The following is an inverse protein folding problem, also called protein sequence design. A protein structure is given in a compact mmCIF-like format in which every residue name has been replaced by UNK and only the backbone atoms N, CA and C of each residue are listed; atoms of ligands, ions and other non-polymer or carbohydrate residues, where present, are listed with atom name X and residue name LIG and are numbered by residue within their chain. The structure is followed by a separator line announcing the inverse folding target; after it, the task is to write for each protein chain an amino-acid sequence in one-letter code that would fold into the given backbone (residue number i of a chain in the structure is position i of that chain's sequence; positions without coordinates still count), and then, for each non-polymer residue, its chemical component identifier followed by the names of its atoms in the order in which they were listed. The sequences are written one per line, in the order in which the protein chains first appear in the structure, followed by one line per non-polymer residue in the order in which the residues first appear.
data_IF_403341310969
#
_entry.id   IF_403341310969
#
_cell.length_a   1.000
_cell.length_b   1.000
_cell.length_c   1.000
_cell.angle_alpha   90.00
_cell.angle_beta   90.00
_cell.angle_gamma   90.00
#
_symmetry.space_group_name_H-M   'P 1'
#
loop_
_entity.id
_entity.type
_entity.pdbx_description
1 polymer ?
#
# COMPACT_ATOMS: atom_id res chain seq x y z
N UNK A 1 33.29 61.33 -21.59
CA UNK A 1 33.13 60.47 -20.06
C UNK A 1 31.99 59.97 -20.05
N UNK A 2 31.79 58.63 -19.08
CA UNK A 2 30.78 57.73 -18.92
C UNK A 2 30.98 56.33 -19.89
N UNK A 3 32.19 56.00 -19.63
CA UNK A 3 32.14 54.06 -19.24
C UNK A 3 32.08 53.97 -17.78
N UNK A 4 31.34 53.18 -17.56
CA UNK A 4 31.58 52.42 -15.75
C UNK A 4 30.38 51.78 -14.96
N UNK A 5 30.97 50.63 -15.02
CA UNK A 5 29.80 49.10 -14.44
C UNK A 5 28.60 49.13 -14.18
N UNK A 6 28.51 48.22 -15.38
CA UNK A 6 27.21 47.03 -15.30
C UNK A 6 27.81 45.72 -15.71
N UNK A 7 28.95 45.35 -14.91
CA UNK A 7 29.31 43.64 -14.96
C UNK A 7 29.95 43.43 -13.65
N UNK A 8 28.95 42.04 -13.39
CA UNK A 8 29.22 41.07 -11.74
C UNK A 8 28.03 41.53 -10.85
N UNK A 9 26.83 40.76 -11.33
CA UNK A 9 26.02 39.97 -10.30
C UNK A 9 25.52 38.51 -11.41
N UNK A 10 26.16 37.81 -11.75
CA UNK A 10 25.71 36.86 -12.09
C UNK A 10 26.02 35.48 -11.61
N UNK A 11 25.22 35.88 -10.22
CA UNK A 11 25.39 34.42 -9.22
C UNK A 11 24.82 33.02 -10.09
N UNK A 12 26.21 32.49 -10.32
CA UNK A 12 25.86 30.87 -10.77
C UNK A 12 25.30 30.14 -9.85
N UNK A 13 23.96 29.73 -9.72
CA UNK A 13 23.00 29.08 -9.49
C UNK A 13 23.01 27.77 -9.65
N UNK A 14 24.10 27.65 -10.99
CA UNK A 14 24.34 26.34 -12.10
C UNK A 14 25.15 24.94 -11.48
N UNK A 15 25.26 24.87 -10.48
CA UNK A 15 26.88 24.20 -10.27
C UNK A 15 26.28 23.34 -8.53
N UNK A 16 25.29 24.13 -7.94
CA UNK A 16 24.88 23.44 -6.52
C UNK A 16 23.95 22.07 -6.46
N UNK A 17 22.70 21.87 -7.05
CA UNK A 17 21.91 21.30 -7.47
C UNK A 17 22.43 19.93 -7.98
N UNK A 18 23.11 19.84 -8.86
CA UNK A 18 23.73 18.08 -9.50
C UNK A 18 24.79 17.71 -8.63
N UNK A 19 25.49 18.49 -7.44
CA UNK A 19 26.40 17.38 -6.47
C UNK A 19 25.49 17.14 -5.48
N UNK A 20 24.52 17.68 -4.87
CA UNK A 20 23.60 16.66 -3.75
C UNK A 20 22.49 15.83 -4.65
N UNK A 21 22.26 15.87 -5.64
CA UNK A 21 21.34 14.84 -6.51
C UNK A 21 22.26 13.39 -6.64
N UNK A 22 23.62 13.83 -6.94
CA UNK A 22 24.15 12.88 -7.29
C UNK A 22 24.89 12.03 -5.96
N UNK A 23 24.81 12.80 -5.06
CA UNK A 23 25.08 12.52 -3.37
C UNK A 23 24.05 11.28 -3.10
N UNK A 24 22.46 11.86 -3.09
CA UNK A 24 21.35 11.23 -3.41
C UNK A 24 21.23 9.54 -3.90
N UNK A 25 21.62 10.23 -5.17
CA UNK A 25 21.97 8.53 -5.99
C UNK A 25 23.26 7.69 -5.31
N UNK A 26 23.61 7.99 -4.31
CA UNK A 26 24.49 7.49 -4.03
C UNK A 26 24.38 6.73 -2.71
N UNK A 27 23.31 7.67 -1.61
CA UNK A 27 23.18 7.08 -0.68
C UNK A 27 22.00 6.46 -0.53
N UNK A 28 20.95 6.45 -1.68
CA UNK A 28 19.65 5.49 -2.00
C UNK A 28 19.98 4.31 -2.63
N UNK A 29 21.56 4.01 -2.52
CA UNK A 29 22.18 2.68 -2.84
C UNK A 29 22.26 1.82 -2.13
N UNK A 30 22.02 2.14 -0.61
CA UNK A 30 22.06 1.20 0.28
C UNK A 30 20.76 1.05 1.90
N UNK A 31 20.19 1.81 1.76
CA UNK A 31 19.00 1.79 2.28
C UNK A 31 17.70 1.84 1.78
N UNK A 32 17.21 0.43 2.07
CA UNK A 32 15.46 1.11 2.21
C UNK A 32 14.85 0.26 0.82
N UNK A 33 15.13 -0.96 0.42
CA UNK A 33 14.66 -1.66 -0.89
C UNK A 33 13.29 -2.10 -0.25
N UNK A 34 11.75 -1.58 -0.86
CA UNK A 34 10.64 -1.79 -0.28
C UNK A 34 10.18 -1.25 -1.58
N UNK A 35 9.56 -1.54 -2.13
CA UNK A 35 7.20 -1.43 -2.25
C UNK A 35 6.57 -2.24 -3.35
N UNK A 36 5.66 -3.11 -2.40
CA UNK A 36 4.09 -4.20 -2.98
C UNK A 36 3.66 -3.84 -3.83
N UNK A 37 1.74 -4.42 -4.24
CA UNK A 37 1.94 -4.90 -5.54
C UNK A 37 0.38 -4.65 -6.23
N UNK A 38 0.68 -4.24 -6.99
CA UNK A 38 -0.41 -4.71 -8.23
C UNK A 38 1.03 -3.95 -9.27
N UNK A 39 1.73 -5.18 -9.53
CA UNK A 39 2.69 -5.37 -10.69
C UNK A 39 1.38 -5.40 -11.98
N UNK A 40 1.17 -3.84 -12.39
CA UNK A 40 0.62 -3.86 -13.93
C UNK A 40 1.07 -4.08 -14.45
N UNK A 41 1.35 -5.53 -14.97
CA UNK A 41 2.34 -6.15 -15.91
C UNK A 41 2.15 -5.25 -17.38
N UNK A 42 3.01 -4.44 -17.48
CA UNK A 42 3.44 -3.50 -18.83
C UNK A 42 5.16 -3.56 -19.47
N UNK A 43 5.48 -4.79 -19.94
CA UNK A 43 6.11 -4.97 -21.25
C UNK A 43 6.57 -6.33 -21.51
N UNK A 44 5.99 -6.41 -23.07
CA UNK A 44 6.31 -7.21 -24.06
C UNK A 44 6.21 -8.82 -23.64
N UNK A 45 4.74 -9.90 -24.65
CA UNK A 45 4.57 -10.58 -24.28
C UNK A 45 5.26 -12.18 -24.80
N UNK A 46 6.68 -11.31 -25.04
CA UNK A 46 7.67 -12.21 -25.79
C UNK A 46 8.95 -12.85 -24.91
N UNK A 47 8.72 -11.95 -23.35
CA UNK A 47 9.98 -12.56 -22.74
C UNK A 47 8.89 -13.11 -21.12
N UNK A 48 10.20 -13.83 -20.41
CA UNK A 48 9.88 -13.95 -18.95
C UNK A 48 9.91 -12.14 -18.29
N UNK A 49 9.20 -11.74 -17.47
CA UNK A 49 10.02 -10.47 -16.62
C UNK A 49 9.50 -11.30 -14.71
N UNK A 50 10.44 -10.48 -14.36
CA UNK A 50 10.64 -10.52 -12.65
C UNK A 50 9.88 -9.14 -12.73
N UNK A 51 9.62 -8.84 -11.73
CA UNK A 51 9.03 -7.67 -11.25
C UNK A 51 9.33 -7.61 -9.52
N UNK A 52 9.54 -6.94 -8.84
CA UNK A 52 10.04 -6.63 -6.91
C UNK A 52 9.58 -5.37 -6.74
N UNK A 53 9.48 -5.52 -5.52
CA UNK A 53 8.28 -5.02 -5.06
C UNK A 53 8.87 -5.12 -3.31
N UNK A 54 8.29 -4.39 -2.70
CA UNK A 54 7.79 -4.52 -1.29
C UNK A 54 7.35 -3.20 -0.12
N UNK A 55 6.22 -2.84 0.18
CA UNK A 55 6.25 -1.30 0.62
C UNK A 55 6.25 -0.91 1.81
N UNK A 56 6.60 0.36 2.07
CA UNK A 56 6.16 0.98 3.65
C UNK A 56 5.05 2.11 4.01
N UNK A 57 4.63 1.50 4.72
CA UNK A 57 3.31 3.03 5.17
C UNK A 57 3.10 2.83 6.62
N UNK A 58 2.54 3.68 6.91
CA UNK A 58 1.79 3.91 8.29
C UNK A 58 0.65 5.09 7.97
N UNK A 59 -0.38 4.76 9.01
CA UNK A 59 -1.48 5.38 8.93
C UNK A 59 -2.53 5.05 10.69
N UNK A 60 -3.35 5.11 10.00
CA UNK A 60 -4.16 5.74 11.72
C UNK A 60 -5.72 5.14 11.34
N UNK A 61 -6.31 3.56 12.11
CA UNK A 61 -7.72 3.77 11.84
C UNK A 61 -8.74 3.66 13.06
N UNK A 62 -10.08 3.82 12.70
CA UNK A 62 -10.69 3.87 14.20
C UNK A 62 -11.10 2.39 14.55
N UNK A 63 -11.36 2.10 15.73
CA UNK A 63 -12.04 1.00 16.52
C UNK A 63 -13.04 1.72 17.18
N UNK A 64 -14.01 1.09 16.73
CA UNK A 64 -15.78 1.49 16.81
C UNK A 64 -16.45 0.75 17.36
N UNK A 65 -17.36 1.34 18.48
CA UNK A 65 -18.07 0.40 19.40
C UNK A 65 -19.43 1.01 19.28
N UNK A 66 -19.95 -0.15 18.51
CA UNK A 66 -21.73 0.17 18.23
C UNK A 66 -22.92 -0.22 18.84
N UNK A 67 -23.38 0.11 19.57
CA UNK A 67 -24.76 -0.27 20.13
C UNK A 67 -26.41 -0.61 19.01
N UNK A 68 -26.96 -0.57 19.19
CA UNK A 68 -27.91 -1.11 18.61
C UNK A 68 -28.86 0.33 18.06
N UNK A 69 -28.20 1.42 18.18
CA UNK A 69 -28.69 2.66 17.87
C UNK A 69 -27.45 3.56 16.78
N UNK A 70 -26.35 2.69 16.41
CA UNK A 70 -24.91 3.33 16.10
C UNK A 70 -23.79 2.91 17.04
N UNK A 71 -22.72 3.90 16.35
CA UNK A 71 -21.51 4.12 17.47
C UNK A 71 -21.62 4.88 18.51
N UNK A 72 -21.62 3.94 19.29
CA UNK A 72 -21.53 4.82 21.32
C UNK A 72 -19.89 5.46 21.56
N UNK A 73 -18.46 4.70 20.82
CA UNK A 73 -17.44 5.05 20.83
C UNK A 73 -16.56 4.62 20.16
N UNK A 74 -15.17 5.72 19.78
CA UNK A 74 -14.49 5.25 18.83
C UNK A 74 -13.18 5.40 19.41
N UNK A 75 -12.01 4.53 19.38
CA UNK A 75 -10.92 5.26 19.18
C UNK A 75 -9.64 5.00 18.67
N UNK A 76 -8.76 6.20 18.16
CA UNK A 76 -7.88 6.41 17.36
C UNK A 76 -6.41 4.62 17.31
N UNK A 77 -6.45 4.21 16.53
CA UNK A 77 -4.83 3.08 16.20
C UNK A 77 -3.97 3.67 15.78
N UNK A 78 -3.05 4.06 15.73
CA UNK A 78 -1.89 3.90 14.88
C UNK A 78 -1.47 2.76 14.76
N UNK A 79 -0.95 2.76 13.38
CA UNK A 79 -0.19 1.70 12.46
C UNK A 79 0.86 1.93 11.72
N UNK A 80 1.72 0.65 11.37
CA UNK A 80 3.00 0.99 10.56
C UNK A 80 3.04 -0.07 10.05
N UNK A 81 3.37 -0.53 8.42
CA UNK A 81 3.37 -1.83 7.61
C UNK A 81 4.65 -1.81 6.68
N UNK A 82 4.98 -2.22 6.62
CA UNK A 82 5.68 -3.78 5.30
C UNK A 82 5.69 -4.26 4.83
N UNK A 83 6.02 -4.55 3.56
CA UNK A 83 6.01 -6.12 2.76
C UNK A 83 7.09 -5.98 1.86
N UNK A 84 7.06 -7.37 1.24
CA UNK A 84 8.00 -7.74 -0.12
C UNK A 84 7.29 -8.48 -0.69
N UNK A 85 7.69 -8.49 -2.05
CA UNK A 85 6.82 -9.13 -3.59
C UNK A 85 7.82 -9.47 -4.64
N UNK A 86 7.84 -10.60 -5.08
CA UNK A 86 8.37 -10.85 -6.30
C UNK A 86 7.11 -11.76 -7.23
N UNK A 87 6.90 -11.02 -8.29
CA UNK A 87 6.03 -11.36 -9.08
C UNK A 87 6.77 -12.21 -10.62
N UNK A 88 6.53 -13.01 -11.24
CA UNK A 88 7.05 -13.60 -12.23
C UNK A 88 6.07 -13.69 -13.55
N UNK A 89 6.22 -13.60 -14.35
CA UNK A 89 5.39 -13.96 -15.75
C UNK A 89 6.13 -14.96 -16.53
N UNK A 90 5.35 -15.92 -16.46
CA UNK A 90 5.42 -16.94 -17.02
C UNK A 90 5.32 -16.90 -18.59
N UNK A 91 6.43 -16.96 -19.39
CA UNK A 91 6.33 -16.52 -20.68
C UNK A 91 5.13 -17.11 -21.45
N UNK A 92 3.98 -16.96 -22.69
CA UNK A 92 3.31 -17.64 -22.90
C UNK A 92 3.84 -18.67 -24.10
N UNK A 93 3.87 -19.98 -24.10
CA UNK A 93 3.82 -20.44 -25.19
C UNK A 93 2.16 -19.32 -25.75
N UNK A 94 2.78 -18.27 -26.65
CA UNK A 94 1.87 -17.06 -27.20
C UNK A 94 0.38 -16.97 -26.64
N UNK A 95 0.13 -17.26 -26.15
CA UNK A 95 -1.44 -16.79 -25.19
C UNK A 95 -1.58 -17.36 -23.88
N UNK A 96 -0.69 -17.31 -23.04
CA UNK A 96 -1.09 -17.81 -21.65
C UNK A 96 -0.31 -16.52 -20.65
N UNK A 97 -1.31 -15.31 -20.72
CA UNK A 97 -0.78 -14.82 -19.23
C UNK A 97 -0.49 -14.68 -17.91
N UNK A 98 0.21 -15.97 -17.63
CA UNK A 98 -0.03 -16.12 -15.90
C UNK A 98 1.45 -15.47 -15.64
N UNK A 99 0.88 -14.87 -14.22
CA UNK A 99 1.63 -14.24 -13.47
C UNK A 99 1.34 -14.95 -11.91
N UNK A 100 2.65 -15.72 -11.64
CA UNK A 100 3.18 -16.01 -10.61
C UNK A 100 3.48 -15.35 -9.41
N UNK A 101 3.06 -14.86 -7.98
CA UNK A 101 3.45 -14.25 -7.44
C UNK A 101 3.57 -14.80 -5.99
N UNK A 102 4.87 -14.09 -5.42
CA UNK A 102 4.63 -14.14 -3.82
C UNK A 102 5.08 -13.04 -2.78
N UNK A 103 4.11 -12.81 -1.62
CA UNK A 103 4.36 -11.44 -1.02
C UNK A 103 4.28 -12.12 0.55
N UNK A 104 5.73 -10.91 1.04
CA UNK A 104 5.35 -11.02 2.92
C UNK A 104 5.40 -9.97 3.28
N UNK A 105 4.85 -9.74 4.22
CA UNK A 105 4.82 -8.18 5.43
C UNK A 105 4.15 -9.03 6.70
N UNK A 106 4.98 -7.11 6.60
CA UNK A 106 4.00 -7.09 8.82
C UNK A 106 3.50 -6.05 8.94
N UNK A 107 2.49 -6.33 9.72
CA UNK A 107 1.84 -5.04 10.01
C UNK A 107 2.09 -4.66 11.72
N UNK A 108 2.32 -3.47 12.38
CA UNK A 108 2.24 -3.30 13.65
C UNK A 108 0.89 -2.49 13.89
N UNK A 109 0.44 -2.21 15.05
CA UNK A 109 -0.45 -1.35 15.40
C UNK A 109 -0.51 -1.31 16.83
N UNK A 110 -0.18 -0.12 17.52
CA UNK A 110 -0.74 0.44 18.90
C UNK A 110 -2.28 0.46 19.11
N UNK A 111 -2.60 -0.91 19.59
CA UNK A 111 -4.06 -1.13 19.56
C UNK A 111 -4.76 -0.70 20.88
N UNK A 112 -5.33 0.22 20.89
CA UNK A 112 -6.23 0.86 21.90
C UNK A 112 -7.64 -0.15 22.06
N UNK A 113 -8.43 -0.74 22.93
CA UNK A 113 -9.60 -1.71 22.48
C UNK A 113 -10.66 -0.40 23.65
N UNK A 114 -11.60 0.01 22.77
CA UNK A 114 -12.30 1.65 23.60
C UNK A 114 -13.40 1.11 24.48
N UNK A 115 -13.44 -0.26 25.25
CA UNK A 115 -13.94 -0.51 26.05
C UNK A 115 -13.10 -2.41 26.31
N UNK A 116 -12.27 -2.29 27.26
CA UNK A 116 -11.70 -3.77 27.76
C UNK A 116 -11.97 -3.98 28.93
N UNK A 117 -12.83 -3.29 29.87
CA UNK A 117 -12.71 -3.11 31.10
C UNK A 117 -14.25 -2.62 31.79
N UNK A 118 -15.20 -2.87 32.52
CA UNK A 118 -16.16 -2.23 33.22
C UNK A 118 -15.39 -1.99 34.84
N UNK A 119 -15.10 -1.14 35.11
CA UNK A 119 -14.93 -0.33 36.25
C UNK A 119 -16.16 -0.90 37.06
N UNK A 120 -16.28 -2.28 38.02
CA UNK A 120 -17.61 -2.18 38.52
C UNK A 120 -17.58 -1.50 40.15
N UNK A 121 -16.80 -0.87 40.27
CA UNK A 121 -16.80 -0.06 41.18
C UNK A 121 -16.92 1.37 40.89
N UNK A 122 -16.93 1.74 39.85
CA UNK A 122 -17.51 3.42 39.37
C UNK A 122 -18.90 2.94 38.49
N UNK A 123 -19.64 1.30 37.73
CA UNK A 123 -20.50 1.42 37.05
C UNK A 123 -20.27 1.76 36.20
N UNK A 124 -18.96 1.89 35.39
CA UNK A 124 -18.02 2.69 33.67
C UNK A 124 -17.49 1.74 33.41
N UNK A 125 -17.94 1.81 32.15
CA UNK A 125 -16.83 1.72 31.07
C UNK A 125 -15.54 2.33 31.06
N UNK A 126 -14.19 1.65 31.24
CA UNK A 126 -12.64 2.46 31.15
C UNK A 126 -11.94 1.97 29.91
N UNK A 127 -11.64 2.88 29.66
CA UNK A 127 -10.52 2.65 28.74
C UNK A 127 -9.33 2.26 29.10
N UNK A 128 -8.34 1.25 29.26
CA UNK A 128 -7.28 0.59 29.72
C UNK A 128 -6.51 2.05 29.34
N UNK A 129 -5.29 2.38 30.02
CA UNK A 129 -4.02 3.57 29.27
C UNK A 129 -3.34 2.92 28.76
N UNK A 130 -2.65 1.98 28.66
CA UNK A 130 -1.70 1.43 28.13
C UNK A 130 -2.16 0.39 27.01
N UNK A 131 -1.80 1.15 25.29
CA UNK A 131 -1.81 0.40 24.26
C UNK A 131 -0.97 -0.52 24.33
N UNK A 132 -1.83 -2.26 24.08
CA UNK A 132 -1.12 -3.39 23.31
C UNK A 132 -0.67 -2.76 22.16
N UNK A 133 0.58 -2.99 21.77
CA UNK A 133 0.90 -3.34 20.93
C UNK A 133 1.02 -4.76 19.89
N UNK A 134 0.48 -5.07 18.42
CA UNK A 134 -0.06 -5.91 18.27
C UNK A 134 0.83 -6.04 16.95
N UNK A 135 1.13 -7.43 16.39
CA UNK A 135 1.99 -7.27 15.52
C UNK A 135 1.43 -8.89 14.29
N UNK A 136 1.08 -8.26 13.14
CA UNK A 136 0.92 -9.81 12.31
C UNK A 136 1.77 -10.14 10.67
N UNK A 137 2.40 -11.22 10.49
CA UNK A 137 3.01 -12.10 9.72
C UNK A 137 2.19 -11.73 8.73
N UNK A 138 2.75 -11.65 7.23
CA UNK A 138 1.73 -12.81 6.40
C UNK A 138 2.43 -12.83 5.30
N UNK A 139 1.76 -14.06 4.76
CA UNK A 139 2.73 -14.67 3.20
C UNK A 139 1.70 -14.51 2.34
N UNK A 140 1.71 -14.07 1.26
CA UNK A 140 0.63 -14.34 0.04
C UNK A 140 1.24 -14.98 -1.25
N UNK A 141 1.27 -16.17 -1.16
CA UNK A 141 1.37 -16.80 -2.49
C UNK A 141 -0.08 -16.64 -3.62
N UNK A 142 0.19 -16.58 -4.57
CA UNK A 142 -0.81 -15.73 -5.77
C UNK A 142 -0.53 -16.54 -7.26
N UNK A 143 -1.30 -16.44 -7.81
CA UNK A 143 -1.55 -16.64 -9.50
C UNK A 143 -2.67 -15.91 -9.68
N UNK A 144 -2.15 -15.62 -10.96
CA UNK A 144 -3.49 -14.63 -11.55
C UNK A 144 -2.75 -14.51 -13.37
N UNK A 145 -3.85 -14.43 -13.64
CA UNK A 145 -4.25 -14.45 -15.50
C UNK A 145 -4.32 -12.83 -16.16
N UNK A 146 -3.13 -12.17 -16.71
CA UNK A 146 -3.03 -10.80 -17.08
C UNK A 146 -2.50 -10.28 -18.47
N UNK A 147 -3.75 -10.39 -19.14
CA UNK A 147 -3.84 -9.77 -20.34
C UNK A 147 -4.05 -8.37 -20.28
N UNK A 148 -3.50 -7.55 -21.25
CA UNK A 148 -3.93 -6.23 -21.91
C UNK A 148 -5.21 -5.67 -21.30
N UNK A 149 -6.50 -6.17 -21.29
CA UNK A 149 -7.65 -5.99 -20.96
C UNK A 149 -8.33 -6.98 -19.68
N UNK A 150 -7.58 -7.85 -19.43
CA UNK A 150 -8.54 -8.40 -18.16
C UNK A 150 -7.68 -9.21 -17.34
N UNK A 151 -7.75 -8.84 -15.97
CA UNK A 151 -6.88 -9.02 -15.07
C UNK A 151 -7.46 -10.32 -13.94
N UNK A 152 -7.27 -11.57 -13.56
CA UNK A 152 -7.87 -12.12 -12.27
C UNK A 152 -6.91 -12.70 -11.84
N UNK A 153 -7.45 -12.41 -10.46
CA UNK A 153 -5.92 -13.00 -9.63
C UNK A 153 -6.55 -13.66 -8.57
N UNK A 154 -5.74 -15.07 -8.05
CA UNK A 154 -6.32 -15.51 -6.55
C UNK A 154 -5.13 -15.64 -6.12
N UNK A 155 -5.56 -15.62 -4.49
CA UNK A 155 -3.94 -15.84 -3.52
C UNK A 155 -4.21 -16.43 -2.05
N UNK A 156 -3.24 -16.77 -1.83
CA UNK A 156 -3.60 -17.15 -0.15
C UNK A 156 -2.87 -16.97 0.65
N UNK A 157 -3.43 -15.88 1.72
CA UNK A 157 -2.76 -15.78 2.70
C UNK A 157 -2.90 -16.26 4.11
N UNK A 158 -1.46 -16.60 4.40
CA UNK A 158 -1.79 -17.43 6.04
C UNK A 158 0.08 -16.03 6.87
N UNK A 159 -0.55 -16.86 7.96
CA UNK A 159 0.27 -16.16 8.85
C UNK A 159 -0.30 -16.03 10.34
N UNK A 160 0.54 -15.56 11.36
CA UNK A 160 0.23 -15.28 12.42
C UNK A 160 -0.25 -14.46 13.00
N UNK A 161 -1.42 -14.25 13.52
CA UNK A 161 -2.66 -13.57 13.87
C UNK A 161 -2.88 -13.49 15.45
N UNK A 162 -3.24 -12.44 16.15
CA UNK A 162 -3.71 -12.70 17.53
C UNK A 162 -5.24 -13.28 17.50
N UNK A 163 -5.71 -14.14 17.96
CA UNK A 163 -6.56 -15.04 17.94
C UNK A 163 -7.83 -14.23 18.51
N UNK A 164 -7.71 -13.62 19.48
CA UNK A 164 -8.63 -12.37 20.20
C UNK A 164 -7.66 -11.19 20.13
N UNK A 165 -7.72 -10.25 20.12
CA UNK A 165 -6.66 -9.10 20.27
C UNK A 165 -5.84 -9.09 21.55
N UNK A 166 -5.73 -10.05 21.83
CA UNK A 166 -4.94 -10.97 23.45
C UNK A 166 -3.32 -10.97 22.83
N UNK A 167 -2.48 -10.34 23.66
CA UNK A 167 -1.30 -10.71 22.75
C UNK A 167 -0.71 -12.26 22.91
N UNK A 168 -1.21 -12.70 23.59
CA UNK A 168 -0.70 -14.44 23.92
C UNK A 168 -1.63 -15.44 23.44
N UNK A 169 -2.55 -15.44 22.39
CA UNK A 169 -2.81 -16.46 21.58
C UNK A 169 -2.83 -15.94 20.16
N UNK A 170 -2.00 -16.53 19.48
CA UNK A 170 -1.58 -16.58 18.16
C UNK A 170 -1.94 -17.60 17.65
N UNK A 171 -3.18 -17.44 16.44
CA UNK A 171 -3.47 -18.17 16.00
C UNK A 171 -3.40 -18.54 14.81
N UNK A 172 -2.99 -19.31 13.59
CA UNK A 172 -2.53 -19.07 12.48
C UNK A 172 -4.13 -18.75 11.68
N UNK A 173 -3.76 -17.83 10.72
CA UNK A 173 -5.08 -17.61 9.92
C UNK A 173 -4.83 -17.64 8.41
N UNK A 174 -5.90 -18.62 7.87
CA UNK A 174 -5.80 -18.43 6.81
C UNK A 174 -7.52 -17.68 5.71
N UNK A 175 -6.66 -17.04 4.92
CA UNK A 175 -7.84 -16.15 4.41
C UNK A 175 -7.44 -16.23 2.53
N UNK A 176 -8.26 -15.49 1.67
CA UNK A 176 -7.84 -15.39 0.26
C UNK A 176 -7.80 -14.01 0.16
N UNK A 177 -6.75 -13.64 -1.18
CA UNK A 177 -6.59 -12.91 -2.17
C UNK A 177 -7.49 -12.89 -3.49
N UNK A 178 -8.31 -11.64 -3.81
CA UNK A 178 -8.46 -11.77 -5.19
C UNK A 178 -8.52 -10.57 -5.94
N UNK A 179 -8.63 -10.54 -7.43
CA UNK A 179 -8.91 -9.58 -7.79
C UNK A 179 -9.70 -9.54 -9.22
N UNK A 180 -10.09 -8.56 -9.59
CA UNK A 180 -10.60 -8.79 -11.30
C UNK A 180 -10.03 -6.89 -11.73
N UNK A 181 -10.00 -7.05 -12.84
CA UNK A 181 -9.84 -5.81 -13.69
C UNK A 181 -10.19 -5.68 -14.70
N UNK A 182 -10.61 -4.85 -15.43
CA UNK A 182 -11.30 -4.92 -16.85
C UNK A 182 -11.09 -3.75 -17.59
N UNK A 183 -10.35 -3.66 -18.66
CA UNK A 183 -10.40 -2.33 -19.61
C UNK A 183 -8.62 -2.70 -19.75
N UNK A 184 -8.03 -1.50 -20.51
CA UNK A 184 -7.11 -1.84 -21.53
C UNK A 184 -5.57 -1.18 -20.14
N UNK A 185 -4.41 -1.64 -19.65
CA UNK A 185 -3.85 -1.14 -18.91
C UNK A 185 -3.24 -0.07 -19.63
N UNK A 186 -3.04 -0.13 -20.61
CA UNK A 186 -2.31 1.29 -21.46
C UNK A 186 -3.03 2.22 -21.82
N UNK A 187 -4.02 2.80 -21.15
CA UNK A 187 -4.98 3.80 -21.19
C UNK A 187 -5.78 3.89 -19.74
N UNK A 188 -6.75 2.61 -20.02
CA UNK A 188 -8.06 3.33 -18.67
C UNK A 188 -8.86 1.56 -18.14
N UNK A 189 -8.75 1.69 -16.91
CA UNK A 189 -8.98 0.23 -16.58
C UNK A 189 -9.88 0.59 -15.46
N UNK A 190 -10.55 -0.71 -15.30
CA UNK A 190 -11.52 -0.73 -13.45
C UNK A 190 -10.68 -1.74 -13.18
N UNK A 191 -10.88 -1.69 -11.54
CA UNK A 191 -10.08 -3.06 -10.59
C UNK A 191 -10.99 -2.57 -9.44
N UNK A 192 -11.38 -4.21 -8.85
CA UNK A 192 -11.76 -4.68 -7.57
C UNK A 192 -11.17 -5.19 -7.17
N UNK A 193 -10.25 -5.35 -5.80
CA UNK A 193 -9.75 -6.53 -5.44
C UNK A 193 -10.45 -6.87 -3.55
N UNK A 194 -9.75 -7.67 -3.15
CA UNK A 194 -10.28 -8.50 -2.04
C UNK A 194 -9.13 -8.88 -1.29
N UNK A 195 -8.24 -8.54 -0.19
CA UNK A 195 -7.23 -8.43 0.54
C UNK A 195 -5.98 -8.60 -0.69
N UNK A 196 -5.87 -8.15 -1.51
CA UNK A 196 -4.53 -8.05 -2.61
C UNK A 196 -3.34 -6.97 -1.60
N UNK A 197 -4.09 -5.51 -0.95
CA UNK A 197 -2.98 -4.75 -0.32
C UNK A 197 -2.81 -5.61 0.57
N UNK A 198 -2.84 -6.73 1.61
CA UNK A 198 -2.56 -7.40 2.63
C UNK A 198 -0.95 -8.03 2.38
N UNK A 199 0.05 -7.30 3.19
CA UNK A 199 -0.03 -6.64 4.10
C UNK A 199 -0.24 -5.08 4.25
N UNK A 200 0.24 -4.57 3.68
CA UNK A 200 -0.14 -2.82 3.15
C UNK A 200 -1.76 -2.07 3.13
N UNK A 201 -1.99 -2.54 4.23
CA UNK A 201 -3.40 -2.01 4.67
C UNK A 201 -3.52 -0.52 4.70
N UNK A 202 -2.43 0.59 4.82
CA UNK A 202 -2.17 1.91 4.83
C UNK A 202 -2.12 2.19 2.79
N UNK A 203 -2.01 1.39 2.10
CA UNK A 203 -2.44 1.41 0.75
C UNK A 203 -3.35 1.48 -0.31
N UNK A 204 -4.63 0.68 0.92
CA UNK A 204 -6.04 0.92 0.11
C UNK A 204 -6.79 0.01 1.40
N UNK A 205 -6.48 -0.49 1.98
CA UNK A 205 -7.14 -1.83 3.22
C UNK A 205 -7.12 -3.06 2.55
N UNK A 206 -8.57 -4.19 3.17
CA UNK A 206 -8.97 -5.39 2.55
C UNK A 206 -9.44 -5.50 0.96
N UNK A 207 -10.49 -4.22 1.35
CA UNK A 207 -11.39 -3.91 -0.26
C UNK A 207 -11.21 -2.69 -0.94
N UNK A 208 -10.48 -3.11 -2.41
CA UNK A 208 -10.73 -1.93 -3.20
C UNK A 208 -11.64 -2.15 -4.63
N UNK A 209 -12.29 -1.13 -4.99
CA UNK A 209 -12.78 -0.41 -6.24
C UNK A 209 -12.54 0.55 -6.85
N UNK A 210 -12.32 1.14 -7.70
CA UNK A 210 -11.67 2.10 -8.85
C UNK A 210 -10.81 2.13 -10.06
N UNK A 211 -10.74 3.51 -10.91
CA UNK A 211 -10.42 3.41 -11.71
C UNK A 211 -9.16 3.42 -11.95
N UNK A 212 -8.42 2.78 -13.01
CA UNK A 212 -6.95 3.59 -13.14
C UNK A 212 -6.52 4.01 -13.95
N UNK A 213 -5.93 4.88 -14.94
CA UNK A 213 -5.42 5.74 -15.70
C UNK A 213 -3.83 5.40 -16.31
N UNK A 214 -3.58 5.18 -17.13
CA UNK A 214 -1.60 5.50 -17.84
C UNK A 214 -1.89 6.21 -19.08
N UNK A 215 -1.06 7.40 -18.43
CA UNK A 215 -0.52 8.68 -19.01
C UNK A 215 0.37 8.10 -20.12
N UNK A 216 0.46 8.31 -21.31
CA UNK A 216 1.34 8.92 -22.56
C UNK A 216 3.16 8.43 -21.58
N UNK A 217 3.25 9.02 -20.57
CA UNK A 217 4.59 9.03 -19.94
C UNK A 217 4.45 7.51 -19.00
N UNK A 218 4.14 7.17 -19.31
CA UNK A 218 3.82 5.85 -18.36
C UNK A 218 3.59 5.74 -16.98
N UNK A 219 3.45 7.23 -16.56
CA UNK A 219 2.26 7.53 -15.49
C UNK A 219 0.98 7.00 -15.04
N UNK A 220 0.87 5.93 -13.88
CA UNK A 220 -0.64 5.11 -13.75
C UNK A 220 -0.44 6.04 -12.10
N UNK A 221 -1.90 6.31 -12.26
CA UNK A 221 -3.10 6.96 -11.47
C UNK A 221 -4.01 6.17 -11.17
N UNK A 222 -4.28 5.62 -10.21
CA UNK A 222 -5.52 4.70 -9.64
C UNK A 222 -6.11 5.81 -8.72
N UNK A 223 -7.60 5.72 -8.34
CA UNK A 223 -8.51 6.57 -7.59
C UNK A 223 -9.60 5.97 -7.16
N UNK A 224 -9.88 5.74 -6.31
CA UNK A 224 -10.96 4.38 -5.89
C UNK A 224 -11.63 4.44 -4.31
N UNK A 225 -12.30 3.80 -3.95
CA UNK A 225 -12.88 3.46 -2.60
C UNK A 225 -12.18 2.31 -1.74
N UNK A 226 -11.76 2.70 -0.93
CA UNK A 226 -11.46 1.07 -0.20
C UNK A 226 -11.50 0.86 1.40
N UNK A 227 -11.77 -0.14 1.97
CA UNK A 227 -12.31 -0.31 3.25
C UNK A 227 -11.52 -1.82 3.85
N UNK A 228 -12.16 -2.33 5.15
CA UNK A 228 -11.46 -3.53 5.45
C UNK A 228 -10.87 -3.17 7.03
N UNK A 229 -9.69 -3.07 7.18
CA UNK A 229 -9.22 -2.87 7.96
C UNK A 229 -9.59 -1.60 9.04
N UNK A 230 -10.32 -0.61 7.86
CA UNK A 230 -10.87 1.07 8.39
C UNK A 230 -12.24 0.36 8.82
N UNK A 231 -13.14 0.72 9.76
CA UNK A 231 -14.62 0.74 10.17
C UNK A 231 -15.60 1.40 9.38
N UNK A 232 -14.96 2.82 8.22
CA UNK A 232 -15.50 2.86 7.12
C UNK A 232 -14.37 2.64 5.55
N UNK A 233 -15.83 3.31 4.61
CA UNK A 233 -15.19 3.79 3.18
C UNK A 233 -14.62 4.63 3.12
N UNK A 234 -13.67 4.34 2.58
CA UNK A 234 -12.47 5.78 2.31
C UNK A 234 -12.09 5.56 1.30
N UNK A 235 -11.92 7.28 0.49
CA UNK A 235 -11.17 7.51 -0.87
C UNK A 235 -9.63 7.39 -0.43
N UNK A 236 -9.43 6.80 -1.78
CA UNK A 236 -7.97 6.22 -2.30
C UNK A 236 -7.52 6.68 -3.28
N UNK A 237 -6.21 7.18 -3.63
CA UNK A 237 -5.35 7.40 -4.57
C UNK A 237 -4.06 6.78 -4.91
N UNK A 238 -3.92 6.59 -5.45
CA UNK A 238 -2.42 5.71 -5.89
C UNK A 238 -1.92 6.03 -7.16
N UNK A 239 -0.29 5.90 -7.09
CA UNK A 239 0.37 6.81 -8.15
C UNK A 239 1.42 5.89 -8.17
N UNK A 240 1.78 5.52 -9.30
CA UNK A 240 3.07 4.95 -10.09
C UNK A 240 3.84 5.85 -10.97
N UNK A 241 4.81 6.38 -10.79
CA UNK A 241 5.97 7.36 -11.55
C UNK A 241 6.88 6.84 -11.77
N UNK A 242 7.17 6.32 -13.03
CA UNK A 242 8.46 5.30 -13.91
C UNK A 242 9.87 6.79 -13.37
N UNK A 243 10.98 5.86 -12.77
CA UNK A 243 11.78 6.92 -12.82
C UNK A 243 12.88 6.29 -14.13
N UNK A 244 12.87 5.29 -14.35
CA UNK A 244 13.25 4.78 -15.52
C UNK A 244 12.26 3.45 -16.49
N UNK A 245 13.34 2.69 -17.30
CA UNK A 245 12.28 1.61 -17.70
C UNK A 245 12.22 0.47 -17.26
N UNK A 246 13.17 -0.27 -16.07
CA UNK A 246 12.93 -0.63 -15.32
C UNK A 246 12.51 -0.40 -13.73
N UNK A 247 12.48 0.57 -13.13
CA UNK A 247 12.24 1.30 -11.88
C UNK A 247 11.39 2.23 -11.83
N UNK A 248 9.84 1.93 -11.24
CA UNK A 248 9.31 3.30 -10.56
C UNK A 248 9.35 3.40 -9.22
N UNK A 249 8.95 4.93 -8.59
CA UNK A 249 8.07 4.96 -7.21
C UNK A 249 6.99 4.76 -7.64
N UNK A 250 6.51 4.26 -6.88
CA UNK A 250 4.91 4.27 -6.28
C UNK A 250 4.86 4.82 -4.69
N UNK A 251 3.82 5.38 -4.57
CA UNK A 251 2.67 6.62 -3.53
C UNK A 251 1.55 6.08 -3.17
N UNK A 252 0.91 5.91 -2.38
CA UNK A 252 -0.63 5.47 -1.98
C UNK A 252 -1.06 6.61 -0.87
N UNK A 253 -2.29 6.74 -0.88
CA UNK A 253 -3.11 7.63 0.10
C UNK A 253 -4.47 7.15 0.39
N UNK A 254 -5.16 7.28 1.26
CA UNK A 254 -6.15 6.83 1.55
C UNK A 254 -6.94 7.78 3.03
N UNK A 255 -8.11 8.34 2.45
CA UNK A 255 -8.81 9.08 3.57
C UNK A 255 -10.12 8.55 3.75
N UNK A 256 -10.77 8.08 5.26
CA UNK A 256 -12.25 7.89 5.60
C UNK A 256 -12.50 8.68 6.92
N UNK A 257 -13.49 8.65 6.95
CA UNK A 257 -13.80 9.31 8.56
C UNK A 257 -15.12 8.20 9.10
N UNK A 258 -14.77 7.76 10.63
CA UNK A 258 -15.63 6.97 11.27
C UNK A 258 -15.97 7.58 12.33
N UNK A 259 -17.42 7.68 13.24
CA UNK A 259 -17.53 8.11 14.53
C UNK A 259 -16.76 9.17 15.06
N UNK A 260 -16.79 10.46 14.22
CA UNK A 260 -15.52 11.60 14.42
C UNK A 260 -14.09 11.29 14.03
N UNK A 261 -13.77 10.01 14.16
CA UNK A 261 -12.38 9.71 14.04
C UNK A 261 -12.03 9.71 12.19
N UNK A 262 -11.05 10.60 12.07
CA UNK A 262 -10.23 10.21 11.03
C UNK A 262 -9.83 9.24 10.75
N UNK A 263 -9.66 8.47 9.42
CA UNK A 263 -8.44 7.10 9.10
C UNK A 263 -7.84 7.62 7.63
N UNK A 264 -6.91 7.41 7.87
CA UNK A 264 -5.82 7.94 7.12
C UNK A 264 -4.98 7.23 7.51
N UNK A 265 -4.20 6.03 5.35
CA UNK A 265 -3.33 5.94 5.45
C UNK A 265 -2.20 6.41 4.11
N UNK A 266 -0.51 5.88 4.23
CA UNK A 266 0.17 6.62 3.04
C UNK A 266 0.78 5.12 3.13
N UNK A 267 1.31 5.14 2.01
CA UNK A 267 2.33 3.87 1.61
C UNK A 267 3.10 4.82 0.64
N UNK A 268 4.44 4.35 0.53
CA UNK A 268 5.27 4.65 -0.50
C UNK A 268 6.49 4.18 -0.91
N UNK A 269 6.92 4.45 -1.86
CA UNK A 269 8.22 3.10 -2.45
C UNK A 269 8.96 3.20 -3.87
N UNK A 270 9.51 2.31 -4.00
CA UNK A 270 9.97 1.19 -5.56
C UNK A 270 9.74 -0.07 -6.05
N UNK A 271 9.52 -0.35 -7.27
CA UNK A 271 9.06 -1.53 -8.22
C UNK A 271 10.32 -1.30 -9.51
N UNK A 272 11.25 -2.70 -9.17
CA UNK A 272 11.59 -2.80 -10.08
C UNK A 272 11.38 -3.78 -10.78
N UNK A 273 11.77 -3.63 -11.90
CA UNK A 273 11.29 -4.99 -13.34
C UNK A 273 12.70 -5.58 -14.42
N UNK A 274 12.64 -6.93 -14.13
CA UNK A 274 13.84 -7.17 -14.88
C UNK A 274 13.37 -8.15 -16.01
#
# INVERSE_FOLDING_TARGET
MSKFITEKFRLRADNFLPKFLRRLKHAVGFGVILVLPVGIYQNDPESTSVVVTGHIGAGQYASVIRGCNGPIGATKNDFNDYAVGIHVAVPPRANSPVVIGFRYGEWRSDYRYPIRAYDEYNNRYIIPSEPSTIRFHYVNPSISYENRMVGIGFGYITGKRPEKLSPDENSLVADGSFHARIGDMRRAYFITSFNENTPLVSGGGYYDIGLGFVTRQNLTIYVGVGGGIYDSPGFMLQSQIPLDKHLHISGAFRYGRVAGVGEVGFAGGLIGRF
#
